data_IF_687882951750
#
_entry.id   IF_687882951750
#
_cell.length_a   1.000
_cell.length_b   1.000
_cell.length_c   1.000
_cell.angle_alpha   90.00
_cell.angle_beta   90.00
_cell.angle_gamma   90.00
#
_symmetry.space_group_name_H-M   'P 1'
#
loop_
_entity.id
_entity.type
_entity.pdbx_description
1 polymer ?
#
# COMPACT_ATOMS: atom_id res chain seq x y z
N UNK A 1 16.75 26.33 22.94
CA UNK A 1 17.03 27.76 22.06
C UNK A 1 18.83 28.19 22.25
N UNK A 2 19.44 27.52 22.48
CA UNK A 2 21.00 27.45 22.77
C UNK A 2 21.69 26.90 21.58
N UNK A 3 21.50 26.61 21.16
CA UNK A 3 21.91 25.51 19.63
C UNK A 3 21.87 26.10 18.82
N UNK A 4 21.42 26.94 18.42
CA UNK A 4 21.28 27.95 17.18
C UNK A 4 22.49 28.61 16.98
N UNK A 5 22.85 29.79 18.76
CA UNK A 5 23.72 30.43 18.50
C UNK A 5 25.06 29.91 18.56
N UNK A 6 25.47 28.54 19.19
CA UNK A 6 26.97 28.03 19.00
C UNK A 6 27.02 27.48 17.76
N UNK A 7 26.05 26.87 17.10
CA UNK A 7 26.53 26.80 15.70
C UNK A 7 26.53 27.92 14.57
N UNK A 8 25.89 29.05 14.94
CA UNK A 8 26.32 30.13 14.05
C UNK A 8 27.81 30.66 14.52
N UNK A 9 27.93 30.70 16.18
CA UNK A 9 29.13 31.08 15.81
C UNK A 9 30.54 30.19 15.84
N UNK A 10 30.21 29.16 15.55
CA UNK A 10 31.22 27.97 14.88
C UNK A 10 31.14 28.07 13.68
N UNK A 11 30.20 28.63 12.82
CA UNK A 11 29.90 28.81 11.22
C UNK A 11 30.93 29.72 10.88
N UNK A 12 30.31 31.46 11.74
CA UNK A 12 30.90 32.04 11.52
C UNK A 12 32.92 32.20 11.51
N UNK A 13 32.81 31.84 13.11
CA UNK A 13 34.68 31.20 13.37
C UNK A 13 35.20 30.19 12.59
N UNK A 14 34.26 29.82 11.99
CA UNK A 14 35.26 28.26 10.86
C UNK A 14 35.46 29.57 9.20
N UNK A 15 33.87 30.10 9.13
CA UNK A 15 33.96 30.71 7.63
C UNK A 15 34.76 32.01 7.54
N UNK A 16 34.91 32.62 8.46
CA UNK A 16 36.03 33.72 9.05
C UNK A 16 37.36 33.26 9.16
N UNK A 17 37.53 32.36 10.16
CA UNK A 17 39.35 32.00 10.29
C UNK A 17 40.03 31.15 9.68
N UNK A 18 39.23 31.46 8.04
CA UNK A 18 40.06 30.55 6.81
C UNK A 18 41.67 30.89 6.91
N UNK A 19 42.01 31.71 7.07
CA UNK A 19 43.60 32.01 7.56
C UNK A 19 43.98 33.00 8.58
N UNK A 20 44.06 32.78 10.08
CA UNK A 20 44.54 33.19 11.10
C UNK A 20 45.26 34.38 11.50
N UNK A 21 44.26 35.51 11.06
CA UNK A 21 44.76 36.65 11.82
C UNK A 21 46.04 37.10 10.82
N UNK A 22 46.25 36.56 9.51
CA UNK A 22 47.56 36.79 8.73
C UNK A 22 47.47 38.29 7.88
N UNK A 23 45.91 38.37 7.49
CA UNK A 23 45.67 39.58 7.34
C UNK A 23 45.47 40.90 8.09
N UNK A 24 45.31 40.66 9.06
CA UNK A 24 45.50 41.67 10.07
C UNK A 24 47.08 41.91 10.41
N UNK A 25 47.96 40.91 10.38
CA UNK A 25 49.28 41.18 10.42
C UNK A 25 49.88 41.38 9.25
N UNK A 26 49.40 41.82 8.45
CA UNK A 26 49.57 42.02 6.95
C UNK A 26 48.65 43.67 6.71
N UNK A 27 48.38 44.18 7.50
CA UNK A 27 47.28 45.14 7.41
C UNK A 27 48.30 45.93 8.47
N UNK A 28 48.48 45.61 9.12
CA UNK A 28 49.35 46.07 10.63
C UNK A 28 51.19 46.59 9.98
N UNK A 29 51.46 45.64 9.37
CA UNK A 29 52.56 45.60 8.68
C UNK A 29 52.78 46.82 7.74
N UNK A 30 51.36 46.87 6.94
CA UNK A 30 52.00 48.09 5.76
C UNK A 30 51.24 49.24 6.48
N UNK A 31 50.76 49.37 7.44
CA UNK A 31 50.51 50.46 8.40
C UNK A 31 51.84 51.07 8.76
N UNK A 32 52.82 49.45 9.61
CA UNK A 32 53.86 50.45 10.31
C UNK A 32 55.34 50.78 9.20
N UNK A 33 55.12 50.29 7.92
CA UNK A 33 55.53 50.26 7.13
C UNK A 33 56.05 51.78 6.10
N UNK A 34 54.14 52.06 6.89
CA UNK A 34 54.01 53.50 6.14
C UNK A 34 53.79 54.40 6.85
N UNK A 35 53.76 54.63 8.40
CA UNK A 35 54.22 55.51 9.39
C UNK A 35 55.54 55.47 9.80
N UNK A 36 56.24 54.46 9.19
CA UNK A 36 58.14 54.39 9.32
C UNK A 36 58.75 55.66 8.06
N UNK A 37 57.94 55.32 6.45
CA UNK A 37 58.26 56.32 5.59
C UNK A 37 57.60 57.51 6.11
N UNK A 38 56.37 57.52 6.73
CA UNK A 38 55.81 59.07 6.89
C UNK A 38 56.86 59.61 7.72
N UNK A 39 57.73 59.37 8.86
CA UNK A 39 58.40 59.91 10.17
C UNK A 39 60.08 60.28 9.45
N UNK A 40 59.95 59.26 9.05
CA UNK A 40 61.86 59.13 8.26
C UNK A 40 62.06 59.92 7.12
N UNK A 41 62.50 61.18 7.31
CA UNK A 41 63.09 61.92 5.80
C UNK A 41 64.39 61.62 5.57
N UNK A 42 64.42 59.91 5.69
CA UNK A 42 66.04 60.27 5.28
C UNK A 42 66.17 59.24 3.90
N UNK A 43 66.94 59.79 2.73
CA UNK A 43 66.82 59.39 1.51
C UNK A 43 67.46 57.61 1.29
N UNK A 44 67.65 56.70 2.30
CA UNK A 44 67.76 55.52 2.21
C UNK A 44 66.59 54.82 1.76
N UNK A 45 66.76 53.50 0.85
CA UNK A 45 66.26 52.18 0.34
C UNK A 45 64.96 53.07 -0.02
N UNK A 46 64.36 54.29 -0.31
CA UNK A 46 62.77 54.17 -0.53
C UNK A 46 62.20 53.49 -1.66
N UNK A 47 63.07 52.62 -2.73
CA UNK A 47 62.93 52.02 -3.32
C UNK A 47 62.54 50.52 -3.37
N UNK A 48 63.12 50.33 -2.02
CA UNK A 48 63.26 48.74 -1.36
C UNK A 48 61.97 48.69 -0.67
N UNK A 49 61.57 49.84 -0.22
CA UNK A 49 60.40 50.11 0.83
C UNK A 49 58.97 50.31 -0.14
N UNK A 50 59.24 50.38 -1.12
CA UNK A 50 58.36 50.59 -1.75
C UNK A 50 57.87 49.26 -2.70
N UNK A 51 59.12 49.37 -3.22
CA UNK A 51 58.42 47.05 -3.49
C UNK A 51 57.78 46.97 -2.87
N UNK A 52 58.57 46.51 -1.32
CA UNK A 52 57.97 45.87 -0.39
C UNK A 52 56.46 45.96 -0.35
N UNK A 53 56.26 47.40 -0.03
CA UNK A 53 54.36 47.91 -0.21
C UNK A 53 53.87 47.34 -1.04
N UNK A 54 54.40 47.56 -1.99
CA UNK A 54 53.21 46.98 -3.11
C UNK A 54 53.09 45.50 -3.44
N UNK A 55 54.02 44.99 -2.76
CA UNK A 55 53.62 43.05 -2.85
C UNK A 55 52.99 43.22 -1.93
N UNK A 56 53.23 43.71 -0.75
CA UNK A 56 51.82 43.30 0.20
C UNK A 56 50.97 44.09 -0.29
N UNK A 57 50.72 45.24 -0.77
CA UNK A 57 49.20 45.32 -0.82
C UNK A 57 48.67 43.91 -1.97
N UNK A 58 49.52 43.70 -3.24
CA UNK A 58 49.07 42.81 -4.09
C UNK A 58 48.59 41.40 -3.31
N UNK A 59 49.40 40.89 -2.18
CA UNK A 59 49.20 39.81 -1.84
C UNK A 59 47.86 39.98 -0.97
N UNK A 60 47.41 41.19 -0.21
CA UNK A 60 46.30 41.84 0.23
C UNK A 60 45.23 41.75 -0.71
N UNK A 61 45.41 42.04 -1.95
CA UNK A 61 44.66 42.26 -2.64
C UNK A 61 44.01 40.45 -3.08
N UNK A 62 45.07 39.47 -3.14
CA UNK A 62 44.63 38.31 -3.85
C UNK A 62 44.26 37.87 -2.82
N UNK A 63 44.43 37.94 -1.32
CA UNK A 63 43.50 37.23 -0.63
C UNK A 63 42.21 37.82 0.23
N UNK A 64 41.57 39.09 -0.61
CA UNK A 64 40.31 39.31 -0.45
C UNK A 64 39.37 38.74 -1.79
N UNK A 65 40.00 38.91 -3.25
CA UNK A 65 40.08 38.04 -3.97
C UNK A 65 39.40 36.16 -3.96
N UNK A 66 40.45 35.88 -3.13
CA UNK A 66 40.19 34.17 -2.51
C UNK A 66 38.86 34.52 -1.66
N UNK A 67 38.93 35.39 -0.57
CA UNK A 67 38.04 35.62 0.68
C UNK A 67 36.69 35.53 -0.19
N UNK A 68 36.67 36.67 -1.31
CA UNK A 68 35.35 36.16 -2.26
C UNK A 68 34.88 35.27 -2.98
N UNK A 69 35.54 34.84 -3.72
CA UNK A 69 35.36 33.98 -4.35
C UNK A 69 35.12 32.28 -3.11
N UNK A 70 35.40 32.27 -2.19
CA UNK A 70 34.98 31.19 -0.83
C UNK A 70 33.32 31.77 -0.42
N UNK A 71 33.21 32.73 -0.55
CA UNK A 71 31.70 33.51 -0.30
C UNK A 71 30.91 33.13 -0.70
N UNK A 72 30.94 33.44 -2.29
CA UNK A 72 30.20 32.24 -3.23
C UNK A 72 30.19 31.41 -3.37
N UNK A 73 31.09 30.26 -3.23
CA UNK A 73 31.34 29.49 -3.73
C UNK A 73 30.27 28.62 -2.51
N UNK A 74 30.85 29.36 -0.82
CA UNK A 74 29.73 28.95 -0.02
C UNK A 74 28.41 29.00 -0.25
N UNK A 75 27.61 29.84 -0.72
CA UNK A 75 26.71 30.62 -1.13
C UNK A 75 25.86 29.44 -2.15
N UNK A 76 26.57 29.21 -3.05
CA UNK A 76 26.37 27.86 -3.90
C UNK A 76 25.96 26.48 -3.95
N UNK A 77 27.32 26.02 -2.62
CA UNK A 77 27.05 25.17 -2.29
C UNK A 77 25.60 24.92 -1.06
N UNK A 78 25.62 26.05 -0.17
CA UNK A 78 24.00 26.24 0.72
C UNK A 78 23.30 26.07 0.16
N UNK A 79 22.76 26.66 -1.65
CA UNK A 79 21.94 26.27 -2.32
C UNK A 79 21.57 25.20 -2.92
N UNK A 80 23.01 24.30 -3.12
CA UNK A 80 23.26 22.81 -3.47
C UNK A 80 22.05 22.10 -2.54
N UNK A 81 23.14 22.11 -1.10
CA UNK A 81 22.20 21.47 0.22
C UNK A 81 20.56 21.42 0.43
N UNK A 82 20.36 22.78 -0.20
CA UNK A 82 18.71 23.24 0.21
C UNK A 82 17.97 22.18 -1.21
N UNK A 83 18.54 22.55 -2.66
CA UNK A 83 17.82 21.82 -3.86
C UNK A 83 17.89 20.48 -2.98
N UNK A 84 19.12 19.36 -2.45
CA UNK A 84 19.38 18.26 -2.08
C UNK A 84 18.24 17.66 -0.96
N UNK A 85 18.02 18.44 -0.29
CA UNK A 85 17.00 18.68 1.06
C UNK A 85 15.16 18.08 0.49
N UNK A 86 15.43 19.60 -0.39
CA UNK A 86 13.97 19.11 -1.13
C UNK A 86 13.54 18.21 -2.08
N UNK A 87 14.70 17.94 -2.63
CA UNK A 87 14.58 16.47 -3.49
C UNK A 87 14.33 15.08 -2.43
N UNK A 88 15.02 14.80 -1.43
CA UNK A 88 14.82 13.93 -0.42
C UNK A 88 13.89 13.86 0.22
N UNK A 89 13.30 15.12 0.66
CA UNK A 89 11.64 15.06 1.64
C UNK A 89 10.53 14.42 0.24
N UNK A 90 10.45 15.64 -0.86
CA UNK A 90 9.75 15.02 -2.28
C UNK A 90 9.98 13.49 -2.17
N UNK A 91 10.92 12.52 -2.19
CA UNK A 91 11.09 10.77 -2.05
C UNK A 91 10.99 10.62 -1.17
N UNK A 92 10.73 10.88 0.04
CA UNK A 92 10.06 10.61 1.52
C UNK A 92 8.49 10.38 1.46
N UNK A 93 8.27 11.55 1.19
CA UNK A 93 6.74 11.70 0.55
C UNK A 93 6.61 10.97 -0.37
N UNK A 94 6.65 10.30 -1.60
CA UNK A 94 6.38 9.42 -2.67
C UNK A 94 6.24 8.22 -1.90
N UNK A 95 7.53 7.86 -1.41
CA UNK A 95 7.68 6.62 -0.10
C UNK A 95 6.65 6.11 0.84
N UNK A 96 6.33 7.43 0.73
CA UNK A 96 5.60 7.12 2.29
C UNK A 96 3.87 6.64 1.70
N UNK A 97 3.07 7.57 0.83
CA UNK A 97 2.06 7.26 -0.29
C UNK A 97 2.50 5.78 -1.22
N UNK A 98 3.42 5.71 -1.42
CA UNK A 98 3.53 4.11 -1.75
C UNK A 98 3.31 3.14 -1.10
N UNK A 99 3.67 3.29 0.06
CA UNK A 99 4.03 2.21 1.71
C UNK A 99 1.99 2.22 1.76
N UNK A 100 1.49 3.04 2.01
CA UNK A 100 0.16 3.65 2.21
C UNK A 100 -0.89 3.12 1.30
N UNK A 101 -0.86 3.14 0.03
CA UNK A 101 -1.37 2.12 -0.97
C UNK A 101 -1.22 0.93 -0.63
N UNK A 102 0.41 0.71 -0.89
CA UNK A 102 0.46 -0.69 -0.57
C UNK A 102 -0.47 -1.60 0.85
N UNK A 103 -0.61 -0.86 2.00
CA UNK A 103 -0.64 -1.03 3.20
C UNK A 103 -2.66 -1.80 3.03
N UNK A 104 -3.04 -0.43 1.83
CA UNK A 104 -4.70 -0.92 1.69
C UNK A 104 -4.59 -1.42 0.60
N UNK A 105 -4.18 -1.93 -0.49
CA UNK A 105 -4.42 -3.22 -0.88
C UNK A 105 -3.94 -4.33 -0.32
N UNK A 106 -3.09 -4.59 0.68
CA UNK A 106 -2.64 -5.47 1.56
C UNK A 106 -4.44 -5.75 2.53
N UNK A 107 -4.92 -4.95 2.73
CA UNK A 107 -6.12 -4.98 3.73
C UNK A 107 -7.44 -5.52 2.67
N UNK A 108 -7.20 -5.06 1.14
CA UNK A 108 -8.32 -5.45 0.19
C UNK A 108 -7.99 -6.75 -0.18
N UNK A 109 -6.93 -7.44 -0.33
CA UNK A 109 -6.15 -8.90 -0.48
C UNK A 109 -6.50 -9.55 0.75
N UNK A 110 -6.89 -9.02 2.19
CA UNK A 110 -7.45 -9.99 3.06
C UNK A 110 -8.58 -10.24 3.08
N UNK A 111 -9.30 -9.40 2.83
CA UNK A 111 -11.31 -9.31 2.68
C UNK A 111 -11.06 -10.89 1.63
N UNK A 112 -10.42 -10.27 0.50
CA UNK A 112 -10.68 -11.22 -0.42
C UNK A 112 -10.30 -13.20 -0.39
N UNK A 113 -9.00 -12.71 0.25
CA UNK A 113 -8.62 -14.64 0.68
C UNK A 113 -9.46 -14.52 2.07
N UNK A 114 -10.34 -14.35 3.02
CA UNK A 114 -11.39 -14.15 3.96
C UNK A 114 -13.31 -14.19 3.11
N UNK A 115 -13.19 -14.26 1.92
CA UNK A 115 -14.58 -14.00 1.35
C UNK A 115 -14.37 -15.61 0.60
N UNK A 116 -12.82 -15.57 -0.06
CA UNK A 116 -12.41 -17.22 -0.95
C UNK A 116 -12.54 -17.92 -0.03
N UNK A 117 -12.42 -18.07 1.23
CA UNK A 117 -12.23 -19.26 2.00
C UNK A 117 -13.95 -19.30 2.86
N UNK A 118 -14.69 -18.41 2.73
CA UNK A 118 -16.20 -18.71 3.25
C UNK A 118 -16.65 -19.32 1.83
N UNK A 119 -16.61 -18.92 0.57
CA UNK A 119 -16.73 -19.41 -0.38
C UNK A 119 -16.54 -21.40 -0.94
N UNK A 120 -15.17 -21.46 -0.14
CA UNK A 120 -14.67 -22.49 -0.39
C UNK A 120 -15.57 -23.40 0.99
N UNK A 121 -15.53 -23.43 2.22
CA UNK A 121 -16.23 -23.86 2.90
C UNK A 121 -18.28 -23.83 2.61
N UNK A 122 -18.52 -23.01 1.89
CA UNK A 122 -19.88 -23.15 0.98
C UNK A 122 -20.01 -24.35 -0.19
N UNK A 123 -19.10 -24.30 -0.33
CA UNK A 123 -18.96 -25.61 -1.72
C UNK A 123 -18.61 -26.88 -1.15
N UNK A 124 -17.48 -26.66 -0.06
CA UNK A 124 -17.72 -28.16 0.70
C UNK A 124 -18.57 -28.70 1.28
N UNK A 125 -19.66 -27.71 1.84
CA UNK A 125 -21.21 -28.13 2.51
C UNK A 125 -21.48 -28.33 1.16
N UNK A 126 -22.09 -27.81 0.35
CA UNK A 126 -23.14 -27.71 -0.69
C UNK A 126 -22.54 -28.80 -1.57
N UNK A 127 -21.50 -29.71 -1.80
CA UNK A 127 -20.87 -31.05 -2.42
C UNK A 127 -20.99 -31.94 -1.54
N UNK A 128 -21.48 -32.25 -0.16
CA UNK A 128 -21.91 -32.90 1.06
C UNK A 128 -23.54 -33.72 0.05
N UNK A 129 -24.60 -32.73 -0.40
CA UNK A 129 -25.70 -32.79 -1.50
C UNK A 129 -25.52 -33.62 -2.49
N UNK A 130 -26.38 -34.83 -2.85
CA UNK A 130 -26.19 -35.01 -4.14
C UNK A 130 -26.26 -34.04 -5.26
N UNK A 131 -25.46 -34.10 -6.86
CA UNK A 131 -26.03 -32.97 -7.13
C UNK A 131 -27.38 -32.76 -7.74
N UNK A 132 -27.69 -32.05 -8.31
CA UNK A 132 -29.23 -31.35 -8.69
C UNK A 132 -30.07 -32.30 -10.16
N UNK A 133 -28.79 -32.89 -10.75
CA UNK A 133 -29.30 -33.40 -11.84
C UNK A 133 -29.41 -35.21 -11.05
N UNK A 134 -28.73 -35.40 -10.12
CA UNK A 134 -28.88 -37.14 -9.81
C UNK A 134 -30.21 -37.12 -8.69
N UNK A 135 -30.49 -35.68 -8.16
CA UNK A 135 -31.74 -35.45 -7.34
C UNK A 135 -33.11 -35.56 -8.18
N UNK A 136 -32.72 -34.88 -9.48
CA UNK A 136 -33.84 -34.80 -10.46
C UNK A 136 -34.30 -36.26 -11.06
N UNK A 137 -33.30 -36.94 -11.50
CA UNK A 137 -33.39 -38.25 -11.93
C UNK A 137 -34.32 -39.01 -10.70
N UNK A 138 -33.99 -38.72 -9.17
CA UNK A 138 -34.52 -39.83 -8.93
C UNK A 138 -36.36 -39.16 -8.90
N UNK A 139 -36.11 -37.79 -8.47
CA UNK A 139 -37.88 -37.54 -8.51
C UNK A 139 -38.40 -37.61 -9.52
N UNK A 140 -37.81 -37.92 -10.83
CA UNK A 140 -38.74 -38.48 -12.00
C UNK A 140 -38.69 -40.04 -11.91
N UNK A 141 -37.99 -40.64 -11.39
CA UNK A 141 -38.09 -42.15 -11.17
C UNK A 141 -39.56 -42.27 -9.79
N UNK A 142 -39.51 -41.32 -9.05
CA UNK A 142 -40.49 -41.89 -8.49
C UNK A 142 -42.01 -40.85 -8.46
N UNK A 143 -41.70 -40.06 -9.39
CA UNK A 143 -42.98 -39.98 -9.85
C UNK A 143 -43.49 -40.73 -10.83
N UNK A 144 -42.63 -41.99 -11.79
CA UNK A 144 -43.19 -42.62 -12.51
C UNK A 144 -43.57 -44.10 -12.18
N UNK A 145 -43.15 -44.06 -11.00
CA UNK A 145 -43.45 -45.28 -9.85
C UNK A 145 -44.66 -45.27 -9.04
N UNK A 146 -44.95 -43.81 -8.72
CA UNK A 146 -46.14 -43.71 -8.38
C UNK A 146 -47.20 -43.38 -9.41
N UNK A 147 -47.11 -42.99 -10.52
CA UNK A 147 -48.56 -43.25 -11.71
C UNK A 147 -48.76 -44.90 -12.20
N UNK A 148 -47.27 -45.59 -11.99
CA UNK A 148 -47.79 -47.29 -12.37
C UNK A 148 -48.10 -47.78 -11.31
N UNK A 149 -48.30 -47.38 -9.59
CA UNK A 149 -48.45 -47.69 -8.40
C UNK A 149 -50.39 -47.61 -8.41
N UNK A 150 -50.79 -46.13 -9.26
CA UNK A 150 -51.76 -45.72 -9.10
C UNK A 150 -52.74 -46.43 -10.46
N UNK A 151 -52.19 -46.77 -11.38
CA UNK A 151 -52.82 -47.86 -12.49
C UNK A 151 -52.79 -48.89 -12.09
N UNK A 152 -51.88 -49.82 -11.24
CA UNK A 152 -52.23 -50.88 -10.59
C UNK A 152 -53.28 -50.98 -9.33
N UNK A 153 -52.99 -50.66 -8.71
CA UNK A 153 -54.20 -49.58 -7.38
C UNK A 153 -55.37 -49.51 -8.55
N UNK A 154 -56.03 -48.48 -9.22
CA UNK A 154 -56.53 -48.44 -10.36
C UNK A 154 -57.60 -50.03 -10.76
N UNK A 155 -56.81 -50.58 -11.36
CA UNK A 155 -56.88 -52.24 -12.15
C UNK A 155 -57.54 -52.83 -10.81
N UNK A 156 -56.56 -53.47 -9.89
CA UNK A 156 -57.00 -54.02 -8.34
C UNK A 156 -58.53 -53.29 -7.75
N UNK A 157 -58.86 -52.07 -8.00
CA UNK A 157 -60.27 -51.79 -7.59
C UNK A 157 -61.44 -51.95 -8.53
N UNK A 158 -61.43 -51.65 -9.96
CA UNK A 158 -61.90 -52.74 -10.82
C UNK A 158 -62.13 -53.64 -10.56
N UNK A 159 -61.05 -54.94 -9.96
CA UNK A 159 -61.24 -56.36 -10.01
C UNK A 159 -62.11 -56.79 -8.99
N UNK A 160 -61.67 -55.90 -7.32
CA UNK A 160 -62.56 -55.94 -6.17
C UNK A 160 -63.76 -55.68 -6.72
N UNK A 161 -64.33 -54.74 -7.26
CA UNK A 161 -66.04 -54.23 -7.69
C UNK A 161 -66.24 -55.11 -8.73
N UNK A 162 -65.85 -55.91 -9.22
CA UNK A 162 -66.48 -57.00 -10.56
C UNK A 162 -66.27 -58.51 -9.52
N UNK A 163 -65.87 -58.36 -8.62
CA UNK A 163 -65.90 -59.58 -7.62
C UNK A 163 -66.99 -59.52 -6.91
N UNK A 164 -66.99 -57.90 -5.93
CA UNK A 164 -68.34 -58.08 -5.28
C UNK A 164 -69.75 -58.30 -6.18
N UNK A 165 -69.39 -57.66 -7.59
CA UNK A 165 -71.19 -57.87 -8.35
C UNK A 165 -71.03 -59.76 -8.36
N UNK A 166 -69.99 -60.14 -8.90
CA UNK A 166 -70.06 -61.44 -8.71
C UNK A 166 -70.47 -62.15 -7.81
N UNK A 167 -70.15 -62.21 -6.54
CA UNK A 167 -70.90 -62.74 -5.25
C UNK A 167 -72.13 -62.13 -5.04
N UNK A 168 -72.49 -60.72 -5.14
CA UNK A 168 -74.15 -60.48 -4.87
C UNK A 168 -74.96 -61.39 -6.33
N UNK A 169 -74.69 -61.54 -7.11
CA UNK A 169 -74.88 -62.33 -8.39
C UNK A 169 -75.43 -63.74 -7.77
N UNK A 170 -74.13 -64.29 -7.31
CA UNK A 170 -74.09 -65.81 -6.74
C UNK A 170 -75.11 -65.75 -5.43
N UNK A 171 -75.16 -64.34 -4.46
CA UNK A 171 -76.20 -64.34 -3.24
C UNK A 171 -77.16 -64.24 -3.67
N UNK A 172 -77.38 -63.84 -5.00
CA UNK A 172 -79.02 -63.56 -5.87
C UNK A 172 -79.35 -64.71 -5.56
N UNK A 173 -78.97 -65.87 -6.90
CA UNK A 173 -78.90 -67.33 -7.09
C UNK A 173 -79.54 -68.19 -5.78
N UNK A 174 -78.23 -67.79 -4.57
CA UNK A 174 -78.63 -68.82 -3.34
C UNK A 174 -79.91 -68.80 -3.03
N UNK A 175 -80.25 -67.00 -2.91
CA UNK A 175 -81.75 -67.07 -2.00
C UNK A 175 -82.83 -67.28 -2.84
N UNK A 176 -82.70 -67.20 -4.44
CA UNK A 176 -83.66 -67.70 -5.26
C UNK A 176 -84.17 -69.40 -4.98
N UNK A 177 -82.66 -70.09 -4.75
CA UNK A 177 -83.08 -71.49 -4.76
C UNK A 177 -83.75 -72.07 -3.32
N UNK A 178 -83.18 -71.34 -1.86
CA UNK A 178 -83.68 -71.27 -1.03
C UNK A 178 -85.45 -71.21 -1.09
N UNK A 179 -85.92 -70.19 -1.36
CA UNK A 179 -86.97 -69.58 -1.70
C UNK A 179 -87.98 -70.43 -2.78
N UNK A 180 -87.06 -71.29 -3.56
CA UNK A 180 -87.81 -72.07 -4.43
C UNK A 180 -88.29 -73.46 -3.82
N UNK A 181 -86.83 -74.45 -2.80
CA UNK A 181 -86.80 -74.77 -1.73
C UNK A 181 -87.67 -75.29 -1.00
N UNK A 182 -88.22 -73.72 -0.43
CA UNK A 182 -89.14 -73.54 0.69
C UNK A 182 -90.21 -73.73 -0.02
N UNK A 183 -91.00 -73.18 -1.03
CA UNK A 183 -91.80 -73.19 -1.88
C UNK A 183 -92.42 -74.80 -2.48
N UNK A 184 -91.59 -75.84 -2.51
CA UNK A 184 -92.01 -76.84 -2.57
C UNK A 184 -92.32 -77.84 -2.13
N UNK A 185 -92.37 -77.51 -0.50
CA UNK A 185 -92.93 -78.56 0.95
C UNK A 185 -94.38 -77.70 0.97
#
# INVERSE_FOLDING_TARGET
MAINMEDEIITNRLMYDGDNGTDIKLIDSILRTLLYVYNNKHEGDINIIKKSLLQNVEKLKLVSERSRSIILSNKVQQNLYTDVIASYNEKFSNLENNTNQSIDKLKQCKVLYEHANDYRLMSLSVNEFPTKDKIMKKIQQTKDLILELNKSHFLLKNRMDDRKKQLHCLSTILSVIENTEDSDL
#
